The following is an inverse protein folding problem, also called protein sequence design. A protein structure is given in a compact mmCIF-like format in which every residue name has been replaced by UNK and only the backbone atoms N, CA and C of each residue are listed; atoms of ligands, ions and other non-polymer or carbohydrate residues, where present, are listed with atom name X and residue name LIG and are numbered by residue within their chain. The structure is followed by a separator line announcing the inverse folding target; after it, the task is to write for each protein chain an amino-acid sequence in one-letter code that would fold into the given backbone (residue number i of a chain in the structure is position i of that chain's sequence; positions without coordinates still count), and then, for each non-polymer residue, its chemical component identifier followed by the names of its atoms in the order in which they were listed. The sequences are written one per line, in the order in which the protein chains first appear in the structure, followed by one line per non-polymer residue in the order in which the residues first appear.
data_IF_775953608914
#
_entry.id   IF_775953608914
#
_cell.length_a   1.000
_cell.length_b   1.000
_cell.length_c   1.000
_cell.angle_alpha   90.00
_cell.angle_beta   90.00
_cell.angle_gamma   90.00
#
_symmetry.space_group_name_H-M   'P 1'
#
loop_
_entity.id
_entity.type
_entity.pdbx_description
1 polymer ?
#
# COMPACT_ATOMS: atom_id res chain seq x y z
N UNK A 1 -13.88 -16.90 4.60
CA UNK A 1 -14.52 -15.79 4.42
C UNK A 1 -15.13 -15.27 2.91
N UNK A 2 -16.11 -15.22 3.15
CA UNK A 2 -17.07 -14.80 1.78
C UNK A 2 -16.35 -13.77 1.05
N UNK A 3 -16.18 -13.65 -0.33
CA UNK A 3 -15.53 -12.30 -0.57
C UNK A 3 -16.55 -11.54 -0.55
N UNK A 4 -17.87 -10.89 -0.59
CA UNK A 4 -18.63 -10.26 -0.37
C UNK A 4 -18.70 -9.59 1.30
N UNK A 5 -17.95 -10.59 1.81
CA UNK A 5 -17.63 -10.07 3.62
C UNK A 5 -16.41 -9.00 3.68
N UNK A 6 -15.58 -9.61 3.09
CA UNK A 6 -14.41 -9.10 2.91
C UNK A 6 -13.78 -7.56 2.83
N UNK A 7 -13.69 -6.98 3.76
CA UNK A 7 -13.79 -5.30 4.17
C UNK A 7 -12.48 -4.93 4.32
N UNK A 8 -11.23 -4.43 3.67
CA UNK A 8 -10.03 -4.37 3.92
C UNK A 8 -9.66 -2.86 4.75
N UNK A 9 -11.06 -2.11 4.64
CA UNK A 9 -11.10 -0.90 5.28
C UNK A 9 -11.59 -0.93 6.64
N UNK A 10 -12.27 -1.93 7.15
CA UNK A 10 -12.68 -2.00 8.44
C UNK A 10 -11.34 -2.24 9.19
N UNK A 11 -10.51 -1.13 9.74
CA UNK A 11 -9.45 -1.02 10.75
C UNK A 11 -9.92 -1.60 12.29
N UNK A 12 -11.46 -1.20 12.42
CA UNK A 12 -11.62 -2.03 13.46
C UNK A 12 -12.37 -3.44 13.37
N UNK A 13 -12.27 -3.47 12.39
CA UNK A 13 -13.53 -5.15 12.00
C UNK A 13 -12.67 -6.31 11.70
N UNK A 14 -12.14 -5.69 10.35
CA UNK A 14 -11.41 -6.87 9.87
C UNK A 14 -9.99 -6.99 10.02
N UNK A 15 -9.19 -6.05 10.56
CA UNK A 15 -7.81 -6.02 11.27
C UNK A 15 -8.01 -6.69 12.60
N UNK A 16 -9.22 -6.46 13.26
CA UNK A 16 -9.32 -7.08 14.63
C UNK A 16 -9.67 -8.62 14.58
N UNK A 17 -9.27 -8.90 13.69
CA UNK A 17 -9.71 -10.63 13.34
C UNK A 17 -8.70 -11.51 13.36
N UNK A 18 -8.55 -12.58 14.30
CA UNK A 18 -7.76 -13.54 14.18
C UNK A 18 -6.99 -13.21 12.53
N UNK A 19 -5.84 -13.82 13.11
CA UNK A 19 -4.47 -14.24 12.12
C UNK A 19 -5.34 -15.65 11.35
N UNK A 20 -5.50 -16.21 11.46
CA UNK A 20 -5.89 -17.57 10.41
C UNK A 20 -7.64 -16.77 9.75
N UNK A 21 -8.00 -16.58 10.12
CA UNK A 21 -9.06 -15.65 9.49
C UNK A 21 -8.80 -14.72 8.26
N UNK A 22 -7.84 -13.78 8.51
CA UNK A 22 -7.35 -12.71 8.00
C UNK A 22 -7.01 -13.18 6.70
N UNK A 23 -5.77 -14.75 7.23
CA UNK A 23 -5.12 -15.10 5.99
C UNK A 23 -6.09 -16.12 5.48
N UNK A 24 -6.95 -16.26 5.62
CA UNK A 24 -8.64 -17.05 5.05
C UNK A 24 -8.91 -16.24 3.83
N UNK A 25 -9.16 -15.01 4.29
CA UNK A 25 -9.93 -13.84 3.52
C UNK A 25 -8.57 -13.53 2.22
N UNK A 26 -7.47 -13.44 2.58
CA UNK A 26 -6.77 -12.93 1.84
C UNK A 26 -6.32 -14.66 0.76
N UNK A 27 -6.62 -15.46 1.24
CA UNK A 27 -7.15 -16.68 0.54
C UNK A 27 -8.32 -16.52 -0.78
N UNK A 28 -8.92 -16.23 -0.47
CA UNK A 28 -10.64 -15.74 -1.11
C UNK A 28 -10.26 -14.74 -2.55
N UNK A 29 -9.69 -13.52 -1.63
CA UNK A 29 -8.85 -12.47 -2.63
C UNK A 29 -8.18 -13.29 -3.54
N UNK A 30 -6.54 -13.74 -3.34
CA UNK A 30 -6.37 -14.46 -4.50
C UNK A 30 -6.78 -15.04 -5.36
N UNK A 31 -8.21 -15.70 -4.76
CA UNK A 31 -8.13 -16.94 -5.64
C UNK A 31 -9.44 -16.61 -6.53
N UNK A 32 -10.22 -15.68 -6.53
CA UNK A 32 -11.39 -15.05 -6.54
C UNK A 32 -11.80 -13.67 -6.93
N UNK A 33 -10.90 -12.68 -6.80
CA UNK A 33 -10.20 -11.52 -7.13
C UNK A 33 -9.82 -10.72 -6.82
N UNK A 34 -8.44 -11.09 -7.40
CA UNK A 34 -6.97 -11.10 -7.06
C UNK A 34 -6.57 -9.03 -7.03
N UNK A 35 -7.12 -8.54 -7.64
CA UNK A 35 -7.31 -7.03 -7.81
C UNK A 35 -8.47 -6.34 -7.28
N UNK A 36 -9.30 -6.09 -6.32
CA UNK A 36 -9.86 -5.74 -5.98
C UNK A 36 -10.14 -3.94 -5.27
N UNK A 37 -11.37 -3.16 -6.06
CA UNK A 37 -11.09 -2.05 -5.38
C UNK A 37 -11.91 -1.68 -3.97
N UNK A 38 -11.46 -1.10 -2.99
CA UNK A 38 -12.08 -1.23 -1.69
C UNK A 38 -12.02 0.92 -1.84
N UNK A 39 -12.75 0.56 -1.36
CA UNK A 39 -13.67 2.84 -0.62
C UNK A 39 -11.93 2.59 0.89
N UNK A 40 -11.72 3.69 0.70
CA UNK A 40 -10.92 4.20 2.12
C UNK A 40 -11.41 3.89 3.15
N UNK A 41 -10.92 4.23 4.93
CA UNK A 41 -11.08 4.15 5.80
C UNK A 41 -11.52 5.65 5.75
N UNK A 42 -12.86 5.82 6.51
CA UNK A 42 -13.19 7.18 6.58
C UNK A 42 -12.26 8.14 8.06
N UNK A 43 -11.28 8.88 8.20
CA UNK A 43 -10.76 9.16 8.98
C UNK A 43 -11.50 10.52 9.79
N UNK A 44 -11.37 11.02 11.37
CA UNK A 44 -11.72 12.83 11.24
C UNK A 44 -10.71 13.22 11.25
N UNK A 45 -9.83 13.28 10.92
CA UNK A 45 -8.65 14.28 10.29
C UNK A 45 -7.90 14.07 8.68
N UNK A 46 -8.71 13.51 7.95
CA UNK A 46 -8.45 13.88 6.78
C UNK A 46 -9.69 13.30 5.59
N UNK A 47 -10.02 14.24 4.88
CA UNK A 47 -11.31 13.88 3.78
C UNK A 47 -10.88 12.75 2.66
N UNK A 48 -12.04 11.62 3.17
CA UNK A 48 -11.96 10.62 2.42
C UNK A 48 -11.36 10.29 0.81
N UNK A 49 -10.37 9.38 0.45
CA UNK A 49 -10.13 9.86 -0.84
C UNK A 49 -10.79 8.79 -1.69
N UNK A 50 -9.70 8.81 -2.89
CA UNK A 50 -10.69 7.70 -4.05
C UNK A 50 -10.78 6.21 -3.73
N UNK A 51 -10.53 5.67 -3.05
CA UNK A 51 -10.30 4.58 -2.33
C UNK A 51 -8.90 4.00 -3.17
N UNK A 52 -8.71 2.54 -3.07
CA UNK A 52 -7.50 2.23 -3.69
C UNK A 52 -7.64 0.73 -3.77
N UNK A 53 -6.76 0.28 -4.55
CA UNK A 53 -7.01 -1.06 -5.26
C UNK A 53 -5.89 -2.12 -4.52
N UNK A 54 -6.34 -3.75 -3.81
CA UNK A 54 -5.74 -4.17 -3.21
C UNK A 54 -5.48 -5.23 -4.25
N UNK A 55 -3.96 -5.35 -4.26
CA UNK A 55 -3.12 -6.63 -5.25
C UNK A 55 -2.47 -7.18 -4.55
N UNK A 56 -3.45 -8.94 -4.74
CA UNK A 56 -3.09 -10.04 -3.45
C UNK A 56 -2.42 -10.48 -3.84
N UNK A 57 -2.11 -10.93 -5.14
CA UNK A 57 -1.22 -11.94 -5.70
C UNK A 57 -0.06 -11.99 -5.59
N UNK A 58 1.12 -12.56 -4.82
CA UNK A 58 2.68 -12.33 -4.97
C UNK A 58 3.06 -11.96 -6.35
N UNK A 59 3.19 -12.38 -7.77
CA UNK A 59 3.36 -12.42 -8.67
C UNK A 59 3.15 -10.91 -9.32
N UNK A 60 2.10 -10.53 -8.95
CA UNK A 60 1.34 -8.99 -9.43
C UNK A 60 1.73 -7.84 -8.30
N UNK A 61 2.12 -8.45 -7.09
CA UNK A 61 2.61 -7.21 -6.13
C UNK A 61 4.11 -7.36 -6.63
N UNK A 62 4.67 -8.44 -7.25
CA UNK A 62 6.26 -7.84 -7.08
C UNK A 62 6.10 -7.65 -8.92
N UNK A 63 5.20 -7.40 -9.76
CA UNK A 63 4.97 -6.91 -11.11
C UNK A 63 4.89 -5.37 -10.42
N UNK A 64 4.41 -4.84 -10.12
CA UNK A 64 3.86 -3.37 -9.47
C UNK A 64 5.23 -2.91 -8.96
N UNK A 65 5.61 -3.46 -7.83
CA UNK A 65 6.63 -2.99 -7.46
C UNK A 65 8.23 -3.27 -8.13
N UNK A 66 8.19 -3.90 -9.17
CA UNK A 66 9.46 -3.64 -10.41
C UNK A 66 9.49 -2.89 -11.43
N UNK A 67 7.63 -2.45 -11.39
CA UNK A 67 7.90 -0.82 -12.40
C UNK A 67 7.40 0.25 -11.81
N UNK A 68 8.19 0.85 -11.36
CA UNK A 68 8.11 2.39 -10.30
C UNK A 68 7.38 3.50 -11.52
N UNK A 69 7.98 3.18 -13.10
CA UNK A 69 7.16 4.20 -13.61
C UNK A 69 5.85 4.48 -13.88
N UNK A 70 5.23 2.84 -13.74
CA UNK A 70 3.87 3.00 -13.76
C UNK A 70 2.94 3.21 -12.19
N UNK A 71 4.07 2.94 -11.22
CA UNK A 71 3.49 2.75 -9.75
C UNK A 71 4.40 3.75 -9.41
N UNK A 72 4.26 4.76 -9.03
CA UNK A 72 5.47 6.11 -8.31
C UNK A 72 5.02 5.81 -6.95
N UNK A 73 6.03 5.97 -6.13
CA UNK A 73 6.17 6.42 -4.62
C UNK A 73 6.01 7.73 -4.17
N UNK A 74 6.38 8.18 -5.12
CA UNK A 74 6.98 9.91 -4.94
C UNK A 74 5.34 10.56 -5.05
N UNK A 75 4.22 10.13 -5.16
CA UNK A 75 2.57 10.81 -4.74
C UNK A 75 1.87 10.25 -3.08
N UNK A 76 3.25 9.22 -2.87
CA UNK A 76 2.81 8.68 -1.02
C UNK A 76 2.52 7.29 -0.79
N UNK A 77 3.04 6.65 -0.38
CA UNK A 77 3.12 4.88 -0.43
C UNK A 77 1.94 4.43 0.78
N UNK A 78 0.94 5.18 1.69
CA UNK A 78 0.11 5.02 2.60
C UNK A 78 -1.16 4.82 1.36
N UNK A 79 -2.17 4.67 2.00
CA UNK A 79 -3.66 4.49 1.42
C UNK A 79 -3.97 5.77 1.55
N UNK A 80 -4.17 6.21 2.61
CA UNK A 80 -5.22 8.02 2.66
C UNK A 80 -4.11 8.80 2.14
N UNK A 81 -4.07 9.88 1.37
CA UNK A 81 -3.90 10.81 0.25
C UNK A 81 -3.49 12.12 1.67
N UNK A 82 -2.40 11.98 1.70
CA UNK A 82 -1.91 13.10 2.44
C UNK A 82 -1.53 14.16 2.04
N UNK A 83 -1.36 15.15 2.24
CA UNK A 83 -1.06 16.49 1.59
C UNK A 83 0.34 16.52 1.13
N UNK A 84 0.58 16.99 -0.25
CA UNK A 84 2.10 16.96 -0.76
C UNK A 84 3.28 18.04 0.72
N UNK A 85 2.96 18.76 1.52
CA UNK A 85 3.86 19.46 2.45
C UNK A 85 4.17 18.63 3.44
N UNK A 86 3.34 17.78 3.76
CA UNK A 86 3.36 16.50 5.18
C UNK A 86 4.15 14.77 4.73
N UNK A 87 3.94 14.86 2.93
CA UNK A 87 5.20 13.59 1.93
C UNK A 87 6.14 14.53 2.02
N UNK A 88 6.77 16.15 1.91
CA UNK A 88 7.99 15.82 1.88
C UNK A 88 8.54 16.62 3.25
N UNK A 89 7.82 16.73 4.27
CA UNK A 89 8.39 17.01 5.07
C UNK A 89 8.52 15.74 6.18
N UNK A 90 7.76 14.60 6.15
CA UNK A 90 7.73 13.41 6.80
C UNK A 90 8.15 12.10 5.78
N UNK A 91 8.39 12.24 4.54
CA UNK A 91 8.44 11.43 3.27
C UNK A 91 9.87 11.56 3.95
N UNK A 92 10.92 10.29 4.42
CA UNK A 92 11.94 9.76 3.99
C UNK A 92 11.90 9.17 2.53
N UNK A 93 13.59 8.87 1.93
CA UNK A 93 13.97 8.25 0.93
C UNK A 93 12.51 7.38 0.19
N UNK A 94 11.71 7.01 0.78
CA UNK A 94 10.64 6.06 0.42
C UNK A 94 9.58 6.55 -0.50
N UNK A 95 9.39 7.80 0.10
CA UNK A 95 8.47 8.52 -0.72
C UNK A 95 9.08 9.46 -1.70
N UNK A 96 10.03 8.91 -2.61
CA UNK A 96 10.86 9.42 -3.65
C UNK A 96 11.24 8.04 -4.67
N UNK A 97 10.55 8.52 -6.30
CA UNK A 97 10.78 7.95 -7.45
C UNK A 97 12.24 8.56 -7.68
N UNK A 98 12.80 7.69 -9.09
CA UNK A 98 13.69 8.13 -10.05
C UNK A 98 14.03 9.62 -10.45
N UNK A 99 15.06 10.37 -10.38
CA UNK A 99 16.43 10.10 -10.12
C UNK A 99 16.41 10.27 -8.63
N UNK A 100 15.81 11.21 -8.04
CA UNK A 100 16.11 11.51 -6.41
C UNK A 100 16.30 10.16 -5.65
N UNK A 101 15.52 9.50 -5.73
CA UNK A 101 15.22 8.44 -4.77
C UNK A 101 16.72 7.43 -5.54
N UNK A 102 17.22 7.31 -6.28
CA UNK A 102 18.86 6.16 -6.62
C UNK A 102 19.77 7.39 -6.25
N UNK A 103 19.63 8.87 -6.14
CA UNK A 103 20.44 9.71 -5.55
C UNK A 103 20.81 9.15 -4.08
N UNK A 104 20.07 9.65 -3.44
CA UNK A 104 20.00 9.60 -2.03
C UNK A 104 20.12 7.88 -1.50
N UNK A 105 20.14 6.95 -2.45
CA UNK A 105 20.01 5.24 -2.16
C UNK A 105 21.33 4.97 -1.82
N UNK A 106 22.19 6.22 -3.11
CA UNK A 106 23.58 5.60 -3.20
C UNK A 106 24.26 5.88 -1.83
N UNK A 107 24.27 7.11 -1.26
CA UNK A 107 24.45 7.50 -0.27
C UNK A 107 24.72 6.83 0.98
N UNK A 108 23.34 6.11 1.01
CA UNK A 108 23.03 5.65 2.07
C UNK A 108 23.22 4.05 2.14
N UNK A 109 23.29 3.63 1.09
CA UNK A 109 23.65 1.72 0.57
C UNK A 109 24.92 1.78 1.11
N UNK A 110 26.01 2.15 1.45
CA UNK A 110 27.51 2.10 1.90
C UNK A 110 27.20 1.66 3.63
N UNK A 111 26.55 2.00 4.46
CA UNK A 111 25.62 1.34 5.39
C UNK A 111 25.45 0.12 5.72
N UNK A 112 24.71 -0.57 4.73
CA UNK A 112 23.95 -1.92 4.69
C UNK A 112 24.48 -2.88 3.91
N UNK A 113 26.46 -2.75 3.51
CA UNK A 113 27.00 -4.17 3.41
C UNK A 113 27.15 -5.43 4.15
N UNK A 114 27.28 -6.54 3.58
CA UNK A 114 26.78 -7.55 4.41
C UNK A 114 27.99 -7.38 5.66
#
# INVERSE_FOLDING_TARGET
MKLGQINLSGIDEFWALPMEDRVAAFNTLRNEDPVRFFEEAVTPYLPPGPGYWAITRHADVIEASKNPQLFCSGSGVNIPDVPPEFNEFFGSMINMDDPRHARFRKIVSAGFTP
#
